data_IF_333894849814
#
_entry.id   IF_333894849814
#
_cell.length_a   1.000
_cell.length_b   1.000
_cell.length_c   1.000
_cell.angle_alpha   90.00
_cell.angle_beta   90.00
_cell.angle_gamma   90.00
#
_symmetry.space_group_name_H-M   'P 1'
#
loop_
_entity.id
_entity.type
_entity.pdbx_description
1 polymer ?
#
# COMPACT_ATOMS: atom_id res chain seq x y z
N UNK A 1 4.58 -22.19 49.00
CA UNK A 1 4.36 -23.00 47.52
C UNK A 1 3.80 -22.22 46.51
N UNK A 2 3.79 -20.63 46.53
CA UNK A 2 3.28 -19.66 45.35
C UNK A 2 4.31 -19.24 44.81
N UNK A 3 5.68 -19.11 45.49
CA UNK A 3 6.84 -18.72 44.39
C UNK A 3 6.90 -19.90 42.55
N UNK A 4 6.44 -20.74 43.11
CA UNK A 4 6.42 -21.72 41.72
C UNK A 4 5.79 -21.60 40.85
N UNK A 5 5.07 -21.19 41.09
CA UNK A 5 4.09 -21.07 39.63
C UNK A 5 4.47 -19.75 38.55
N UNK A 6 5.17 -18.68 39.50
CA UNK A 6 4.91 -17.22 38.50
C UNK A 6 6.75 -17.71 38.02
N UNK A 7 7.43 -18.41 38.01
CA UNK A 7 8.26 -18.79 37.31
C UNK A 7 8.10 -19.34 35.61
N UNK A 8 7.61 -19.94 36.07
CA UNK A 8 6.74 -20.56 34.69
C UNK A 8 6.11 -19.66 33.74
N UNK A 9 5.38 -19.05 34.23
CA UNK A 9 3.94 -17.98 33.10
C UNK A 9 4.85 -17.45 32.34
N UNK A 10 5.99 -16.57 32.85
CA UNK A 10 6.55 -15.69 31.83
C UNK A 10 7.50 -16.01 30.67
N UNK A 11 8.18 -17.28 30.78
CA UNK A 11 8.67 -18.14 29.74
C UNK A 11 7.82 -18.46 28.76
N UNK A 12 6.58 -19.27 29.34
CA UNK A 12 5.36 -19.16 28.89
C UNK A 12 4.49 -18.59 27.63
N UNK A 13 4.32 -17.22 28.21
CA UNK A 13 3.91 -15.58 27.43
C UNK A 13 4.87 -15.43 27.00
N UNK A 14 5.88 -15.42 26.58
CA UNK A 14 6.99 -14.65 26.22
C UNK A 14 6.93 -15.28 24.35
N UNK A 15 7.30 -16.98 25.21
CA UNK A 15 6.76 -18.23 23.83
C UNK A 15 5.90 -17.96 22.99
N UNK A 16 4.85 -18.05 23.78
CA UNK A 16 3.15 -17.25 22.92
C UNK A 16 3.63 -16.04 22.17
N UNK A 17 3.72 -14.84 22.77
CA UNK A 17 4.04 -13.78 21.86
C UNK A 17 4.87 -14.08 20.83
N UNK A 18 5.82 -14.71 20.91
CA UNK A 18 6.97 -14.89 19.73
C UNK A 18 6.75 -15.58 18.91
N UNK A 19 5.89 -16.79 19.07
CA UNK A 19 5.21 -17.67 18.22
C UNK A 19 4.44 -16.85 17.44
N UNK A 20 2.99 -16.15 18.05
CA UNK A 20 2.16 -15.10 17.86
C UNK A 20 2.98 -14.23 16.55
N UNK A 21 3.99 -13.85 16.66
CA UNK A 21 4.91 -12.73 16.19
C UNK A 21 5.19 -13.57 14.91
N UNK A 22 5.48 -14.58 15.15
CA UNK A 22 6.39 -15.51 13.76
C UNK A 22 5.17 -15.81 13.17
N UNK A 23 3.96 -16.67 13.49
CA UNK A 23 2.80 -16.81 13.26
C UNK A 23 1.53 -15.50 12.59
N UNK A 24 2.14 -14.12 12.66
CA UNK A 24 1.65 -12.48 12.60
C UNK A 24 1.65 -13.28 10.86
N UNK A 25 0.86 -13.14 9.93
CA UNK A 25 0.72 -12.97 8.60
C UNK A 25 1.12 -11.87 8.17
N UNK A 26 2.59 -11.47 7.91
CA UNK A 26 3.39 -10.63 7.50
C UNK A 26 2.49 -10.64 5.92
N UNK A 27 1.96 -9.17 5.24
CA UNK A 27 1.63 -8.80 4.25
C UNK A 27 2.62 -9.31 2.87
N UNK A 28 2.65 -10.72 2.37
CA UNK A 28 3.54 -10.90 1.25
C UNK A 28 3.24 -10.28 0.07
N UNK A 29 4.04 -9.01 -0.05
CA UNK A 29 3.99 -8.22 -1.37
C UNK A 29 4.39 -8.98 -2.26
N UNK A 30 4.34 -10.34 -2.40
CA UNK A 30 4.71 -11.35 -3.72
C UNK A 30 3.84 -12.23 -3.87
N UNK A 31 2.36 -11.74 -3.67
CA UNK A 31 1.26 -12.16 -4.48
C UNK A 31 0.41 -11.20 -4.82
N UNK A 32 0.97 -10.82 -5.71
CA UNK A 32 0.59 -10.47 -7.43
C UNK A 32 0.32 -12.08 -8.22
N UNK A 33 -0.67 -12.53 -7.84
CA UNK A 33 -0.32 -13.71 -8.62
C UNK A 33 -0.96 -15.32 -8.59
N UNK A 34 -1.60 -15.46 -6.90
CA UNK A 34 -2.04 -16.30 -6.48
C UNK A 34 -3.42 -16.42 -5.90
N UNK A 35 -4.34 -15.35 -5.63
CA UNK A 35 -5.65 -15.26 -6.04
C UNK A 35 -6.26 -16.00 -7.26
N UNK A 36 -6.51 -17.00 -7.60
CA UNK A 36 -7.05 -17.22 -8.38
C UNK A 36 -8.19 -16.57 -9.19
N UNK A 37 -8.24 -16.35 -10.33
CA UNK A 37 -8.92 -15.40 -11.27
C UNK A 37 -10.21 -15.97 -10.92
N UNK A 38 -11.07 -15.02 -10.72
CA UNK A 38 -12.81 -15.06 -10.88
C UNK A 38 -13.07 -16.29 -12.22
N UNK A 39 -12.18 -16.40 -12.97
CA UNK A 39 -12.26 -17.25 -14.15
C UNK A 39 -12.16 -18.56 -13.41
N UNK A 40 -11.02 -18.79 -13.16
CA UNK A 40 -10.63 -19.80 -12.91
C UNK A 40 -11.39 -20.33 -11.23
N UNK A 41 -11.79 -19.61 -10.62
CA UNK A 41 -12.76 -20.05 -9.34
C UNK A 41 -14.06 -20.52 -9.71
N UNK A 42 -14.69 -19.89 -10.48
CA UNK A 42 -15.88 -19.74 -11.38
C UNK A 42 -16.07 -21.57 -12.04
N UNK A 43 -14.98 -21.48 -13.11
CA UNK A 43 -14.73 -22.53 -14.03
C UNK A 43 -14.21 -23.90 -13.42
N UNK A 44 -13.47 -23.78 -12.79
CA UNK A 44 -12.35 -24.51 -11.96
C UNK A 44 -12.25 -25.46 -10.61
N UNK A 45 -12.89 -24.33 -9.72
CA UNK A 45 -13.11 -24.83 -8.38
C UNK A 45 -14.66 -24.83 -8.38
N UNK A 46 -15.54 -24.01 -8.37
CA UNK A 46 -17.07 -24.11 -8.28
C UNK A 46 -17.25 -24.89 -9.79
N UNK A 47 -16.64 -25.23 -11.20
CA UNK A 47 -16.85 -26.16 -12.18
C UNK A 47 -17.98 -25.94 -12.99
N UNK A 48 -18.64 -24.61 -13.08
CA UNK A 48 -19.29 -24.34 -14.17
C UNK A 48 -19.49 -24.76 -15.40
N UNK A 49 -17.90 -24.44 -15.92
CA UNK A 49 -17.80 -25.31 -17.18
C UNK A 49 -16.31 -25.38 -17.26
N UNK A 50 -15.29 -26.11 -16.65
CA UNK A 50 -14.39 -26.59 -16.09
C UNK A 50 -13.58 -27.15 -17.88
N UNK A 51 -12.21 -26.39 -18.23
CA UNK A 51 -11.60 -26.48 -19.11
C UNK A 51 -10.31 -27.01 -18.93
N UNK A 52 -10.00 -26.87 -18.21
CA UNK A 52 -8.03 -27.44 -17.69
C UNK A 52 -8.14 -28.89 -18.09
N UNK A 53 -8.94 -29.54 -18.23
CA UNK A 53 -9.08 -30.99 -18.24
C UNK A 53 -9.89 -31.37 -19.98
N UNK A 54 -9.87 -30.31 -20.67
CA UNK A 54 -10.94 -30.62 -21.97
C UNK A 54 -9.82 -29.82 -23.48
N UNK A 55 -9.41 -30.85 -23.92
CA UNK A 55 -8.64 -30.51 -25.12
C UNK A 55 -6.91 -30.23 -24.97
N UNK A 56 -6.33 -30.71 -25.95
CA UNK A 56 -4.70 -30.64 -25.58
C UNK A 56 -4.33 -28.94 -25.22
N UNK A 57 -4.73 -27.99 -25.82
CA UNK A 57 -4.70 -26.90 -25.70
C UNK A 57 -4.40 -26.37 -23.81
N UNK A 58 -6.24 -26.34 -23.23
CA UNK A 58 -6.28 -25.81 -22.38
C UNK A 58 -5.37 -27.18 -21.24
N UNK A 59 -5.28 -28.21 -21.51
CA UNK A 59 -4.08 -28.96 -20.99
C UNK A 59 -2.87 -28.60 -20.40
N UNK A 60 -2.32 -28.58 -21.50
CA UNK A 60 -1.00 -27.66 -21.69
C UNK A 60 -0.76 -26.39 -21.11
N UNK A 61 -2.09 -25.87 -20.85
CA UNK A 61 -1.79 -24.70 -20.75
C UNK A 61 -2.68 -23.95 -18.91
N UNK A 62 -3.16 -25.19 -18.41
CA UNK A 62 -3.95 -25.51 -17.57
C UNK A 62 -2.65 -25.30 -16.04
N UNK A 63 -1.78 -24.97 -16.55
CA UNK A 63 -0.69 -25.52 -15.10
C UNK A 63 -0.19 -23.62 -14.29
N UNK A 64 -1.59 -22.81 -14.60
CA UNK A 64 -1.33 -21.37 -14.48
C UNK A 64 -2.94 -20.86 -14.68
N UNK A 65 -2.42 -19.59 -14.20
CA UNK A 65 -4.28 -18.98 -14.38
C UNK A 65 -4.10 -17.80 -15.33
N UNK A 66 -4.31 -18.51 -16.64
CA UNK A 66 -3.64 -17.31 -18.07
C UNK A 66 -5.06 -17.34 -18.85
N UNK A 67 -6.16 -17.37 -18.09
CA UNK A 67 -7.62 -17.10 -19.21
C UNK A 67 -7.65 -15.60 -20.11
N UNK A 68 -7.06 -14.60 -18.91
CA UNK A 68 -7.18 -13.70 -19.42
C UNK A 68 -6.56 -12.69 -20.58
N UNK A 69 -4.84 -13.53 -20.91
CA UNK A 69 -3.76 -13.48 -21.81
C UNK A 69 -4.64 -13.66 -22.83
N UNK A 70 -5.56 -15.61 -22.76
CA UNK A 70 -5.81 -15.47 -24.29
C UNK A 70 -7.64 -15.28 -24.39
N UNK A 71 -7.97 -15.22 -23.19
CA UNK A 71 -9.89 -14.90 -23.48
C UNK A 71 -10.47 -13.39 -23.31
N UNK A 72 -9.35 -12.52 -22.64
CA UNK A 72 -9.30 -11.29 -22.11
C UNK A 72 -10.32 -11.40 -21.10
N UNK A 73 -11.32 -10.14 -20.68
CA UNK A 73 -11.93 -10.53 -19.88
C UNK A 73 -11.67 -9.69 -18.18
N UNK A 74 -12.14 -9.71 -17.07
CA UNK A 74 -11.93 -9.22 -16.44
C UNK A 74 -11.56 -10.33 -15.16
N UNK A 75 -10.36 -10.63 -14.74
CA UNK A 75 -10.15 -11.61 -13.60
C UNK A 75 -10.43 -11.16 -12.49
N UNK A 76 -10.87 -10.02 -11.85
CA UNK A 76 -11.30 -9.61 -10.64
C UNK A 76 -13.04 -9.23 -10.44
N UNK A 77 -13.26 -9.54 -11.30
CA UNK A 77 -15.03 -9.22 -11.19
C UNK A 77 -15.86 -10.58 -10.78
N UNK A 78 -16.48 -10.50 -9.81
CA UNK A 78 -17.26 -11.75 -9.19
C UNK A 78 -18.39 -11.47 -10.15
N UNK A 79 -19.27 -11.12 -10.71
CA UNK A 79 -20.11 -10.82 -11.42
C UNK A 79 -19.34 -11.45 -12.89
N UNK A 80 -20.64 -12.64 -13.43
CA UNK A 80 -20.05 -12.47 -14.58
C UNK A 80 -20.14 -12.33 -16.09
N UNK A 81 -20.94 -11.31 -15.98
CA UNK A 81 -21.47 -10.15 -16.90
C UNK A 81 -19.59 -8.81 -16.96
N UNK A 82 -19.52 -8.43 -15.78
CA UNK A 82 -18.81 -7.81 -15.79
C UNK A 82 -17.15 -8.60 -16.12
N UNK A 83 -16.98 -9.70 -16.02
CA UNK A 83 -16.05 -10.57 -15.90
C UNK A 83 -16.00 -11.19 -17.54
N UNK A 84 -16.67 -11.07 -18.01
CA UNK A 84 -17.23 -11.36 -19.35
C UNK A 84 -16.80 -10.15 -19.84
N UNK A 85 -17.08 -9.34 -19.86
CA UNK A 85 -17.17 -8.16 -20.10
C UNK A 85 -15.67 -8.05 -21.54
N UNK A 86 -15.60 -8.12 -22.86
CA UNK A 86 -14.74 -7.89 -23.43
C UNK A 86 -14.03 -9.11 -24.19
N UNK A 87 -14.94 -9.97 -23.53
CA UNK A 87 -14.01 -11.34 -24.13
C UNK A 87 -13.72 -11.42 -25.27
N UNK A 88 -12.58 -12.47 -25.90
CA UNK A 88 -12.43 -12.55 -27.11
C UNK A 88 -12.12 -13.88 -27.55
N UNK A 89 -12.50 -14.47 -28.95
CA UNK A 89 -11.86 -15.73 -29.03
C UNK A 89 -10.38 -15.62 -29.10
N UNK A 90 -9.66 -16.69 -29.26
CA UNK A 90 -8.13 -16.74 -28.36
C UNK A 90 -7.48 -16.54 -30.10
N UNK A 91 -7.85 -17.27 -31.19
CA UNK A 91 -7.17 -17.91 -32.41
C UNK A 91 -8.07 -16.22 -33.47
N UNK A 92 -8.94 -15.53 -32.74
CA UNK A 92 -9.23 -14.45 -33.54
C UNK A 92 -8.34 -13.21 -33.82
N UNK A 93 -7.24 -13.31 -32.81
CA UNK A 93 -5.79 -12.56 -32.55
C UNK A 93 -4.89 -13.37 -32.05
N UNK A 94 -4.19 -14.43 -33.18
CA UNK A 94 -2.97 -14.86 -32.35
C UNK A 94 -1.63 -14.45 -31.65
N UNK A 95 -1.92 -13.13 -32.97
CA UNK A 95 -0.44 -12.46 -31.89
C UNK A 95 -0.56 -11.45 -30.81
N UNK A 96 -2.14 -11.26 -30.64
CA UNK A 96 -2.85 -10.25 -29.54
C UNK A 96 -2.91 -11.75 -28.38
N UNK A 97 -3.10 -13.11 -28.38
CA UNK A 97 -3.30 -13.85 -27.48
C UNK A 97 -2.27 -15.08 -26.90
N UNK A 98 -1.17 -15.28 -27.68
CA UNK A 98 -0.45 -15.78 -28.16
C UNK A 98 1.78 -15.26 -28.17
N UNK A 99 1.73 -14.11 -28.84
CA UNK A 99 3.10 -13.50 -28.67
C UNK A 99 3.48 -13.17 -27.96
N UNK A 100 2.84 -12.73 -26.37
CA UNK A 100 3.03 -12.40 -25.12
C UNK A 100 4.39 -13.40 -24.74
N UNK A 101 3.70 -15.29 -24.83
CA UNK A 101 4.58 -16.11 -24.41
C UNK A 101 5.29 -16.43 -25.19
N UNK A 102 4.61 -16.56 -26.33
CA UNK A 102 5.38 -17.59 -27.44
C UNK A 102 6.06 -16.44 -28.53
N UNK A 103 6.75 -15.52 -28.66
CA UNK A 103 7.41 -14.30 -29.52
C UNK A 103 7.92 -14.34 -30.76
N UNK A 104 8.33 -16.18 -30.70
CA UNK A 104 8.97 -16.83 -32.14
C UNK A 104 8.44 -17.03 -32.72
N UNK A 105 7.63 -17.81 -32.23
CA UNK A 105 6.39 -19.16 -32.68
C UNK A 105 5.35 -19.03 -32.87
N UNK A 106 4.19 -18.35 -32.19
CA UNK A 106 3.08 -18.25 -32.11
C UNK A 106 1.96 -18.38 -33.44
N UNK A 107 2.68 -18.13 -34.20
CA UNK A 107 1.99 -18.48 -35.44
C UNK A 107 1.68 -19.98 -35.72
N UNK A 108 2.95 -20.01 -35.44
CA UNK A 108 3.12 -21.89 -36.25
C UNK A 108 2.38 -22.80 -35.41
N UNK A 109 2.50 -22.61 -34.19
CA UNK A 109 1.48 -23.07 -32.58
C UNK A 109 0.08 -22.47 -33.16
N UNK A 110 -0.02 -21.42 -33.23
CA UNK A 110 -1.37 -21.11 -33.53
C UNK A 110 -2.54 -22.11 -34.41
N UNK A 111 -1.36 -22.45 -35.96
CA UNK A 111 -2.00 -23.20 -37.04
C UNK A 111 -2.53 -24.62 -36.82
N UNK A 112 -1.42 -25.06 -35.85
CA UNK A 112 -1.55 -26.49 -34.91
C UNK A 112 -3.07 -26.97 -34.87
N UNK A 113 -3.10 -25.75 -33.82
CA UNK A 113 -4.44 -25.94 -32.65
C UNK A 113 -5.91 -25.57 -33.35
N UNK A 114 -6.11 -24.38 -34.78
CA UNK A 114 -6.30 -24.32 -35.57
C UNK A 114 -6.88 -24.84 -36.66
N UNK A 115 -6.01 -26.16 -37.17
CA UNK A 115 -6.24 -27.26 -37.90
C UNK A 115 -7.07 -28.35 -37.07
N UNK A 116 -6.60 -28.57 -35.75
CA UNK A 116 -7.26 -29.58 -35.21
C UNK A 116 -8.80 -28.87 -34.67
N UNK A 117 -9.13 -27.61 -34.36
CA UNK A 117 -10.37 -27.01 -33.95
C UNK A 117 -10.98 -26.85 -35.22
N UNK A 118 -10.51 -27.38 -36.56
CA UNK A 118 -11.39 -27.56 -37.79
C UNK A 118 -11.43 -25.87 -38.43
N UNK A 119 -10.93 -24.74 -37.75
CA UNK A 119 -11.10 -23.01 -37.88
C UNK A 119 -9.70 -22.81 -39.01
N UNK A 120 -10.15 -21.74 -39.68
CA UNK A 120 -9.42 -21.01 -40.51
C UNK A 120 -8.97 -19.48 -39.96
N UNK A 121 -8.27 -19.53 -39.77
CA UNK A 121 -7.11 -18.65 -39.06
C UNK A 121 -7.40 -17.23 -40.16
N UNK A 122 -7.37 -17.36 -41.26
CA UNK A 122 -7.43 -16.34 -42.14
C UNK A 122 -8.65 -15.93 -42.20
N UNK A 123 -9.97 -16.78 -42.15
CA UNK A 123 -11.49 -16.26 -42.06
C UNK A 123 -11.46 -15.30 -40.91
N UNK A 124 -10.84 -15.81 -39.60
CA UNK A 124 -11.15 -15.18 -38.51
C UNK A 124 -10.67 -13.81 -38.13
N UNK A 125 -9.46 -13.86 -38.67
CA UNK A 125 -8.97 -12.33 -38.77
C UNK A 125 -9.14 -11.19 -39.34
N UNK A 126 -10.21 -11.38 -40.25
CA UNK A 126 -11.12 -10.35 -40.47
C UNK A 126 -12.96 -10.55 -39.37
N UNK A 127 -12.40 -9.99 -38.49
CA UNK A 127 -13.57 -10.06 -37.42
C UNK A 127 -15.22 -9.74 -37.91
N UNK A 128 -16.21 -10.28 -37.32
CA UNK A 128 -17.28 -9.95 -37.67
C UNK A 128 -17.24 -8.12 -36.97
N UNK A 129 -17.69 -6.60 -38.08
CA UNK A 129 -18.41 -5.93 -36.92
C UNK A 129 -19.96 -6.84 -36.81
N UNK A 130 -20.32 -6.40 -36.15
CA UNK A 130 -21.59 -7.31 -35.61
C UNK A 130 -22.97 -6.44 -36.27
N UNK A 131 -23.10 -7.47 -37.49
CA UNK A 131 -24.90 -7.20 -37.95
C UNK A 131 -25.09 -8.22 -38.40
N UNK A 132 -25.97 -8.67 -37.50
CA UNK A 132 -26.88 -10.09 -37.03
C UNK A 132 -28.24 -9.80 -37.69
N UNK A 133 -28.42 -9.92 -39.16
CA UNK A 133 -29.88 -9.99 -39.44
C UNK A 133 -29.77 -11.50 -40.07
N UNK A 134 -31.40 -11.89 -40.03
CA UNK A 134 -31.73 -12.81 -40.84
C UNK A 134 -31.81 -14.03 -40.55
N UNK A 135 -32.57 -14.71 -40.30
CA UNK A 135 -33.57 -15.76 -39.75
C UNK A 135 -34.77 -15.31 -39.84
N UNK A 136 -35.51 -16.18 -40.65
CA UNK A 136 -36.81 -15.60 -41.62
C UNK A 136 -38.30 -16.02 -40.89
N UNK A 137 -39.47 -15.58 -41.46
CA UNK A 137 -40.45 -14.63 -40.28
C UNK A 137 -41.02 -15.63 -40.06
N UNK A 138 -41.83 -15.73 -39.00
CA UNK A 138 -43.46 -16.30 -37.70
C UNK A 138 -43.41 -15.30 -37.77
N UNK A 139 -45.03 -14.83 -38.10
CA UNK A 139 -46.04 -13.72 -38.05
C UNK A 139 -46.70 -14.30 -36.00
N UNK A 140 -47.25 -12.86 -36.04
CA UNK A 140 -48.10 -12.60 -35.06
C UNK A 140 -48.36 -12.32 -33.91
N UNK A 141 -48.57 -10.81 -33.86
CA UNK A 141 -49.49 -10.13 -32.62
C UNK A 141 -48.65 -9.51 -31.15
N UNK A 142 -48.55 -7.95 -31.64
CA UNK A 142 -49.42 -6.82 -31.23
C UNK A 142 -49.61 -6.85 -29.91
N UNK A 143 -48.68 -6.25 -29.11
CA UNK A 143 -49.41 -5.38 -27.76
C UNK A 143 -48.04 -4.29 -27.60
N UNK A 144 -48.55 -2.65 -27.46
CA UNK A 144 -47.28 -2.00 -27.22
C UNK A 144 -47.59 -1.47 -25.39
N UNK A 145 -46.68 -1.71 -24.63
CA UNK A 145 -46.67 -1.05 -23.39
C UNK A 145 -45.30 0.13 -23.74
N UNK A 146 -45.94 1.45 -23.49
CA UNK A 146 -45.52 2.61 -23.13
C UNK A 146 -44.76 2.50 -22.11
N UNK A 147 -43.58 3.13 -21.52
CA UNK A 147 -43.05 3.86 -20.98
C UNK A 147 -42.03 3.66 -20.35
N UNK A 148 -40.97 4.64 -19.57
CA UNK A 148 -40.65 6.20 -20.50
C UNK A 148 -38.79 6.19 -20.40
N UNK A 149 -37.93 6.80 -21.24
CA UNK A 149 -36.45 7.10 -20.97
C UNK A 149 -36.21 7.54 -19.46
N UNK A 150 -35.26 6.85 -19.27
CA UNK A 150 -34.54 6.90 -17.71
C UNK A 150 -32.66 7.62 -18.58
N UNK A 151 -32.46 8.96 -19.01
CA UNK A 151 -31.15 9.54 -19.13
C UNK A 151 -30.02 9.00 -18.65
N UNK A 152 -29.40 8.00 -18.43
CA UNK A 152 -27.97 7.52 -18.38
C UNK A 152 -26.48 8.03 -18.91
N UNK A 153 -26.23 9.08 -18.63
CA UNK A 153 -25.09 9.33 -19.43
C UNK A 153 -23.93 7.78 -19.21
N UNK A 154 -23.98 6.91 -20.74
CA UNK A 154 -22.97 6.18 -21.19
C UNK A 154 -21.82 7.32 -21.16
N UNK A 155 -20.30 6.40 -20.79
CA UNK A 155 -19.25 7.53 -21.04
C UNK A 155 -19.10 6.17 -22.47
N UNK A 156 -18.59 7.12 -23.09
CA UNK A 156 -18.50 6.54 -24.82
C UNK A 156 -17.41 6.05 -24.61
N UNK A 157 -17.50 4.25 -25.07
CA UNK A 157 -16.53 2.76 -25.01
C UNK A 157 -15.33 3.52 -25.94
N UNK A 158 -14.19 3.78 -25.13
CA UNK A 158 -12.92 4.34 -25.83
C UNK A 158 -12.07 2.70 -27.19
N UNK A 159 -12.12 3.21 -28.15
CA UNK A 159 -11.79 2.36 -29.10
C UNK A 159 -10.61 1.32 -28.79
N UNK A 160 -11.39 0.22 -28.47
CA UNK A 160 -10.61 -1.11 -29.01
C UNK A 160 -9.31 -1.07 -29.63
N UNK A 161 -8.21 -1.00 -29.24
CA UNK A 161 -6.81 -1.06 -29.68
C UNK A 161 -6.44 -2.01 -29.91
N UNK A 162 -7.10 -2.32 -31.41
CA UNK A 162 -6.41 -3.67 -31.87
C UNK A 162 -5.41 -3.56 -32.48
N UNK A 163 -4.45 -3.63 -32.32
CA UNK A 163 -2.74 -3.66 -32.64
C UNK A 163 -1.78 -3.56 -32.34
N UNK A 164 -1.07 -4.49 -31.84
CA UNK A 164 0.42 -4.52 -31.44
C UNK A 164 1.00 -3.70 -30.39
N UNK A 165 0.14 -2.38 -29.68
CA UNK A 165 0.44 -1.78 -28.75
C UNK A 165 -0.12 -2.49 -27.54
N UNK A 166 1.63 -2.27 -26.62
CA UNK A 166 2.30 -2.98 -25.78
C UNK A 166 0.89 -2.81 -24.55
N UNK A 167 -0.34 -3.40 -24.23
CA UNK A 167 -1.34 -3.73 -23.06
C UNK A 167 -0.84 -2.78 -21.91
N UNK A 168 -1.05 -2.53 -21.65
CA UNK A 168 -0.43 -1.32 -20.15
C UNK A 168 -1.26 -1.80 -19.15
N UNK A 169 -1.04 -3.31 -18.77
CA UNK A 169 -1.61 -4.20 -17.63
C UNK A 169 -1.87 -3.39 -16.30
N UNK A 170 -0.96 -2.37 -16.30
CA UNK A 170 -0.81 -1.79 -14.84
C UNK A 170 -1.63 -0.38 -14.82
N UNK A 171 -1.86 0.42 -15.69
CA UNK A 171 -2.99 1.26 -15.90
C UNK A 171 -3.95 0.90 -16.24
N UNK A 172 -4.77 -0.46 -16.57
CA UNK A 172 -6.21 -1.27 -16.79
C UNK A 172 -6.25 -1.64 -15.39
N UNK A 173 -5.05 -1.72 -15.03
CA UNK A 173 -5.73 -2.43 -13.29
C UNK A 173 -5.82 -0.83 -12.82
N UNK A 174 -5.06 0.12 -12.48
CA UNK A 174 -5.55 1.47 -12.08
C UNK A 174 -6.60 1.54 -12.22
N UNK A 175 -7.58 2.02 -13.81
CA UNK A 175 -8.61 2.67 -14.04
C UNK A 175 -9.43 1.32 -13.52
N UNK A 176 -9.44 0.25 -13.27
CA UNK A 176 -10.53 -0.65 -13.25
C UNK A 176 -10.75 -1.14 -12.01
N UNK A 177 -9.73 -0.65 -10.83
CA UNK A 177 -10.05 -0.70 -9.40
C UNK A 177 -11.22 0.39 -9.57
N UNK A 178 -12.38 0.15 -9.10
CA UNK A 178 -13.13 0.98 -8.37
C UNK A 178 -12.53 1.80 -6.65
N UNK A 179 -12.40 2.78 -7.10
CA UNK A 179 -12.08 3.35 -5.51
C UNK A 179 -13.26 2.77 -4.41
N UNK A 180 -11.86 1.37 -3.70
CA UNK A 180 -12.50 1.25 -3.03
C UNK A 180 -13.16 1.63 -2.08
N UNK A 181 -14.50 1.71 -1.93
CA UNK A 181 -15.21 1.94 -1.23
C UNK A 181 -15.05 0.97 -0.14
N UNK A 182 -14.38 1.00 0.97
CA UNK A 182 -14.08 -0.11 2.26
C UNK A 182 -14.93 -1.03 2.58
N UNK A 183 -15.60 -1.61 1.67
CA UNK A 183 -16.58 -2.40 2.23
C UNK A 183 -16.17 -3.42 3.18
N UNK A 184 -16.91 -2.91 4.87
CA UNK A 184 -16.56 -3.28 5.56
C UNK A 184 -16.88 -5.14 5.60
N UNK A 185 -16.16 -5.89 4.75
CA UNK A 185 -16.36 -7.47 4.86
C UNK A 185 -16.78 -8.55 6.34
N UNK A 186 -18.32 -8.55 6.33
CA UNK A 186 -18.32 -8.77 7.10
C UNK A 186 -17.65 -10.04 8.12
N UNK A 187 -17.04 -11.02 7.20
CA UNK A 187 -16.45 -11.50 8.16
C UNK A 187 -15.10 -10.96 8.62
N UNK A 188 -14.42 -9.82 7.86
CA UNK A 188 -13.39 -9.23 9.07
C UNK A 188 -13.99 -8.33 10.05
N UNK A 189 -15.16 -8.31 10.31
CA UNK A 189 -16.13 -7.53 11.67
C UNK A 189 -16.01 -8.57 12.20
N UNK A 190 -16.79 -10.06 11.97
CA UNK A 190 -17.13 -10.79 12.86
C UNK A 190 -15.26 -11.67 13.80
N UNK A 191 -14.59 -11.28 12.50
CA UNK A 191 -12.79 -11.67 12.88
C UNK A 191 -12.53 -10.91 14.34
N UNK A 192 -12.49 -9.74 13.74
CA UNK A 192 -12.47 -8.35 14.80
C UNK A 192 -12.89 -8.60 15.98
N UNK A 193 -14.41 -8.47 15.95
CA UNK A 193 -15.02 -8.52 17.32
C UNK A 193 -14.55 -10.15 17.97
N UNK A 194 -14.44 -11.06 17.45
CA UNK A 194 -14.05 -12.47 18.12
C UNK A 194 -12.53 -12.15 19.19
N UNK A 195 -11.42 -11.52 17.65
CA UNK A 195 -10.25 -11.15 18.87
C UNK A 195 -10.47 -10.54 19.48
N UNK A 196 -10.76 -9.41 19.77
CA UNK A 196 -10.94 -8.08 20.94
C UNK A 196 -11.81 -8.75 21.83
N UNK A 197 -12.94 -9.42 21.98
CA UNK A 197 -13.22 -10.87 22.76
C UNK A 197 -12.32 -11.44 23.35
N UNK A 198 -11.94 -12.09 22.97
CA UNK A 198 -9.99 -13.24 23.32
C UNK A 198 -9.70 -12.72 24.58
N UNK A 199 -9.35 -10.86 23.91
CA UNK A 199 -8.18 -10.47 24.38
C UNK A 199 -8.70 -9.15 25.62
N UNK A 200 -9.90 -9.09 25.52
CA UNK A 200 -11.14 -8.82 26.60
C UNK A 200 -10.64 -9.43 27.62
N UNK A 201 -11.43 -10.61 27.46
CA UNK A 201 -11.75 -12.18 28.69
C UNK A 201 -10.25 -12.84 28.96
N UNK A 202 -9.39 -12.24 28.04
CA UNK A 202 -7.70 -12.86 28.95
C UNK A 202 -7.38 -11.69 29.32
N UNK A 203 -7.69 -10.45 29.01
CA UNK A 203 -7.05 -9.40 29.86
C UNK A 203 -8.05 -8.83 31.30
N UNK A 204 -8.90 -9.42 31.29
CA UNK A 204 -9.98 -9.79 32.88
C UNK A 204 -9.35 -10.65 33.50
N UNK A 205 -9.27 -11.83 33.28
CA UNK A 205 -8.63 -12.96 33.93
C UNK A 205 -7.06 -12.84 34.27
N UNK A 206 -5.97 -12.02 33.31
CA UNK A 206 -4.90 -11.42 33.60
C UNK A 206 -5.41 -10.61 34.82
N UNK A 207 -5.84 -9.63 34.91
CA UNK A 207 -6.28 -8.64 35.65
C UNK A 207 -6.90 -9.04 37.14
N UNK A 208 -7.52 -9.83 37.02
CA UNK A 208 -8.54 -10.51 38.21
C UNK A 208 -7.90 -11.68 39.05
N UNK A 209 -6.65 -12.43 38.35
CA UNK A 209 -6.09 -13.71 39.21
C UNK A 209 -4.24 -13.18 38.87
N UNK A 210 -3.46 -12.74 38.21
CA UNK A 210 -2.47 -12.16 38.13
C UNK A 210 -1.71 -11.04 39.17
N UNK A 211 -3.21 -10.44 39.59
CA UNK A 211 -2.66 -9.64 40.64
C UNK A 211 -2.05 -8.27 38.94
N UNK A 212 -2.45 -8.04 37.89
CA UNK A 212 -2.07 -7.23 36.86
C UNK A 212 -2.29 -5.74 37.10
N UNK A 213 -3.53 -5.58 37.65
CA UNK A 213 -3.79 -4.25 38.15
C UNK A 213 -3.07 -3.33 39.22
N UNK A 214 -2.76 -3.92 39.94
CA UNK A 214 -1.46 -3.45 41.22
C UNK A 214 -0.26 -3.29 40.61
N UNK A 215 0.51 -4.13 39.30
CA UNK A 215 1.36 -3.97 39.05
C UNK A 215 1.42 -2.99 37.77
N UNK A 216 0.60 -2.73 37.18
CA UNK A 216 0.44 -1.28 35.89
C UNK A 216 -0.38 -0.18 37.40
N UNK A 217 -0.79 0.00 38.42
CA UNK A 217 -0.51 0.95 38.95
C UNK A 217 1.04 1.39 39.85
N UNK A 218 2.06 0.22 39.91
CA UNK A 218 3.05 0.66 40.61
C UNK A 218 3.91 0.52 38.86
N UNK A 219 3.71 0.11 38.25
CA UNK A 219 4.62 0.77 36.96
C UNK A 219 3.97 2.56 36.48
N UNK A 220 3.17 2.68 36.08
CA UNK A 220 2.56 4.27 36.07
C UNK A 220 2.60 5.36 37.00
N UNK A 221 2.92 4.61 38.19
CA UNK A 221 4.33 5.21 39.25
C UNK A 221 5.35 5.36 39.28
N UNK A 222 6.04 4.48 38.54
CA UNK A 222 7.53 4.44 38.10
C UNK A 222 7.95 5.29 36.41
N UNK A 223 6.41 5.42 35.84
CA UNK A 223 6.79 6.08 34.65
C UNK A 223 7.55 7.50 35.24
N UNK A 224 8.78 7.83 34.46
CA UNK A 224 9.31 9.25 35.09
C UNK A 224 8.47 10.38 34.00
N UNK A 225 8.21 11.29 35.18
CA UNK A 225 7.29 12.70 34.63
C UNK A 225 8.03 13.11 33.40
N UNK A 226 9.11 12.85 32.80
CA UNK A 226 9.84 13.20 31.30
C UNK A 226 8.99 12.57 30.44
N UNK A 227 8.80 11.33 30.64
CA UNK A 227 7.57 10.75 29.17
C UNK A 227 6.14 11.53 29.23
N UNK A 228 5.33 11.90 29.87
CA UNK A 228 4.32 12.65 29.78
C UNK A 228 4.87 13.89 29.26
N UNK A 229 6.23 14.35 29.32
CA UNK A 229 6.27 15.97 28.94
C UNK A 229 6.43 15.99 27.19
N UNK A 230 6.79 14.72 27.07
CA UNK A 230 7.60 14.21 25.71
C UNK A 230 6.41 14.63 24.77
N UNK A 231 5.51 14.00 25.30
CA UNK A 231 3.92 14.23 24.19
C UNK A 231 3.06 15.65 23.96
N UNK A 232 3.28 15.99 25.15
CA UNK A 232 3.07 17.40 25.55
C UNK A 232 4.16 18.48 24.50
N UNK A 233 5.22 18.29 24.64
CA UNK A 233 6.47 19.22 24.12
C UNK A 233 5.58 18.80 22.17
N UNK A 234 5.73 17.92 21.72
CA UNK A 234 5.11 17.63 20.58
C UNK A 234 4.03 18.45 20.09
N UNK A 235 2.98 18.53 20.83
CA UNK A 235 1.77 19.15 20.62
C UNK A 235 1.97 21.14 20.36
N UNK A 236 2.31 20.96 21.31
CA UNK A 236 3.18 22.80 21.63
C UNK A 236 3.77 23.12 20.83
N UNK A 237 5.08 22.54 20.17
CA UNK A 237 6.00 22.99 18.96
C UNK A 237 4.95 23.00 17.60
N UNK A 238 4.06 21.94 17.55
CA UNK A 238 3.66 22.35 16.43
C UNK A 238 1.95 23.39 16.38
N UNK A 239 1.66 23.31 17.98
CA UNK A 239 0.58 24.71 17.84
C UNK A 239 1.66 26.20 17.58
N UNK A 240 3.16 26.45 18.32
CA UNK A 240 3.72 27.50 18.13
C UNK A 240 4.15 27.26 16.46
N UNK A 241 4.48 26.01 16.10
CA UNK A 241 4.64 26.49 14.30
C UNK A 241 3.37 26.99 13.86
N UNK A 242 2.11 26.32 14.00
CA UNK A 242 1.24 27.17 13.53
C UNK A 242 0.97 29.06 13.54
N UNK A 243 1.14 29.10 14.75
CA UNK A 243 1.06 30.91 14.98
C UNK A 243 2.61 31.49 14.92
N UNK A 244 3.50 30.93 14.14
CA UNK A 244 4.48 32.14 13.54
C UNK A 244 5.71 31.46 12.59
N UNK A 245 5.28 32.02 11.31
CA UNK A 245 5.70 31.91 9.92
C UNK A 245 7.28 31.40 9.85
N UNK A 246 8.14 32.25 10.73
CA UNK A 246 9.21 32.20 10.37
C UNK A 246 9.85 30.58 11.61
N UNK A 247 8.86 29.96 12.59
CA UNK A 247 9.14 28.99 12.98
C UNK A 247 9.12 27.80 12.07
N UNK A 248 8.16 27.97 11.18
CA UNK A 248 7.63 26.94 10.12
C UNK A 248 8.57 26.84 9.58
N UNK A 249 9.00 27.96 8.69
CA UNK A 249 10.37 27.94 7.56
C UNK A 249 11.59 27.37 8.38
N UNK A 250 11.88 27.46 9.82
CA UNK A 250 13.43 27.02 10.36
C UNK A 250 13.52 25.75 10.82
N UNK A 251 12.15 24.76 10.82
CA UNK A 251 11.95 23.27 11.85
C UNK A 251 12.90 22.33 10.60
N UNK A 252 12.63 22.70 9.33
CA UNK A 252 13.05 21.26 8.37
C UNK A 252 14.43 21.52 8.42
N UNK A 253 14.93 22.60 8.62
CA UNK A 253 16.77 22.97 9.16
C UNK A 253 17.15 22.60 10.44
N UNK A 254 16.05 22.93 11.57
CA UNK A 254 16.38 22.28 13.03
C UNK A 254 15.94 20.88 12.84
N UNK A 255 15.32 20.05 11.99
CA UNK A 255 15.54 18.41 11.70
C UNK A 255 16.79 18.25 11.24
N UNK A 256 17.39 18.74 10.52
CA UNK A 256 18.40 18.31 9.67
C UNK A 256 20.04 18.43 10.42
N UNK A 257 19.55 19.74 11.75
CA UNK A 257 20.73 19.57 12.44
C UNK A 257 21.08 18.97 13.39
N UNK A 258 22.83 18.45 13.75
CA UNK A 258 23.37 17.51 14.77
C UNK A 258 22.32 17.61 16.04
N UNK A 259 22.51 16.37 16.62
CA UNK A 259 22.17 16.21 18.43
C UNK A 259 22.92 17.42 18.96
N UNK A 260 24.20 17.36 18.78
CA UNK A 260 25.21 18.17 19.14
C UNK A 260 24.82 19.65 19.02
N UNK A 261 24.57 20.40 17.57
CA UNK A 261 24.09 21.49 17.47
C UNK A 261 22.72 22.48 18.72
N UNK A 262 21.95 21.17 18.48
CA UNK A 262 20.38 21.27 19.01
C UNK A 262 20.96 21.27 20.56
N UNK A 263 21.71 20.71 20.89
CA UNK A 263 22.11 20.61 22.68
C UNK A 263 23.00 21.74 23.06
N UNK A 264 23.76 22.38 22.15
CA UNK A 264 24.53 24.07 22.14
C UNK A 264 23.27 25.40 22.04
N UNK A 265 22.42 25.01 21.28
CA UNK A 265 21.40 26.45 21.16
C UNK A 265 20.56 25.92 22.34
N UNK A 266 20.18 25.01 22.91
CA UNK A 266 19.13 24.54 23.72
C UNK A 266 20.03 25.54 25.13
N UNK A 267 21.29 24.97 25.35
CA UNK A 267 21.99 25.57 26.24
C UNK A 267 22.19 27.22 25.86
N UNK A 268 22.27 27.27 25.35
CA UNK A 268 21.89 29.09 24.99
C UNK A 268 20.85 29.71 25.29
N UNK A 269 20.33 29.14 25.04
CA UNK A 269 18.77 29.63 25.58
C UNK A 269 18.45 29.64 26.81
N UNK A 270 18.67 28.37 27.02
CA UNK A 270 18.13 28.40 28.01
C UNK A 270 19.02 29.19 29.53
N UNK A 271 20.07 28.86 29.52
CA UNK A 271 20.97 30.19 30.21
C UNK A 271 20.73 31.48 30.65
N UNK A 272 20.41 32.24 29.55
CA UNK A 272 20.05 33.38 29.69
C UNK A 272 19.21 33.55 28.31
N UNK A 273 17.44 34.06 28.81
CA UNK A 273 16.77 33.80 27.43
C UNK A 273 17.18 35.25 26.42
N UNK A 274 17.45 36.31 27.35
CA UNK A 274 17.58 37.78 26.68
C UNK A 274 18.66 37.46 25.82
N UNK A 275 19.82 37.46 26.24
CA UNK A 275 21.07 37.08 26.13
C UNK A 275 21.58 36.05 24.89
N UNK A 276 21.01 34.78 25.24
CA UNK A 276 20.61 33.66 24.28
C UNK A 276 20.23 34.32 22.58
N UNK A 277 18.83 35.13 22.23
CA UNK A 277 18.75 35.79 21.19
C UNK A 277 19.45 36.98 20.96
N UNK A 278 19.90 37.89 21.57
CA UNK A 278 21.11 38.61 20.99
C UNK A 278 22.51 38.15 20.59
N UNK A 279 22.82 36.61 20.88
CA UNK A 279 23.89 36.40 20.87
C UNK A 279 23.79 35.44 19.35
N UNK A 280 22.48 34.67 19.27
CA UNK A 280 22.12 34.01 18.08
C UNK A 280 21.98 35.15 17.05
N UNK A 281 21.46 36.66 16.92
CA UNK A 281 21.67 37.54 16.01
C UNK A 281 22.63 37.84 15.66
N UNK A 282 23.33 38.29 17.05
CA UNK A 282 25.32 38.46 16.59
C UNK A 282 26.19 37.51 15.47
N UNK A 283 25.82 36.27 16.01
CA UNK A 283 25.76 35.11 14.65
C UNK A 283 25.93 35.02 13.92
N UNK A 284 23.99 35.37 13.97
CA UNK A 284 23.48 35.25 12.12
C UNK A 284 23.97 36.48 11.25
N UNK A 285 24.54 37.63 11.75
CA UNK A 285 25.30 38.97 11.23
C UNK A 285 26.61 38.78 11.03
N UNK A 286 27.51 37.73 11.40
CA UNK A 286 29.00 37.34 11.50
C UNK A 286 29.19 37.09 10.03
N UNK A 287 30.18 38.01 9.38
CA UNK A 287 30.80 37.26 7.91
C UNK A 287 30.76 36.01 8.05
N UNK A 288 30.39 34.98 7.07
CA UNK A 288 30.89 33.79 6.37
C UNK A 288 32.18 33.50 6.41
N UNK A 289 32.97 34.28 5.87
CA UNK A 289 34.80 34.59 5.84
C UNK A 289 35.18 34.42 7.37
N UNK A 290 34.63 34.94 7.96
CA UNK A 290 35.01 35.64 10.03
C UNK A 290 35.03 33.51 9.98
N UNK A 291 33.96 32.99 10.28
CA UNK A 291 33.25 31.83 10.69
C UNK A 291 34.31 30.63 10.09
N UNK A 292 34.82 30.89 8.99
CA UNK A 292 35.98 29.80 8.18
C UNK A 292 36.91 30.02 8.30
N UNK A 293 37.46 31.50 9.52
CA UNK A 293 38.74 31.91 9.85
C UNK A 293 39.23 31.29 11.00
N UNK A 294 37.71 31.57 12.09
CA UNK A 294 38.19 31.30 13.12
C UNK A 294 37.77 29.27 13.06
N UNK A 295 37.23 29.15 12.73
CA UNK A 295 37.40 27.30 12.67
C UNK A 295 39.01 27.05 11.88
N UNK A 296 39.24 27.67 11.63
CA UNK A 296 40.86 27.02 11.12
C UNK A 296 42.01 27.21 12.06
N UNK A 297 40.99 27.92 13.02
CA UNK A 297 42.31 27.97 14.66
C UNK A 297 42.40 27.17 14.83
N UNK A 298 43.54 26.84 15.44
CA UNK A 298 43.72 26.20 16.37
C UNK A 298 43.37 26.11 18.20
N UNK A 299 43.18 24.84 19.01
CA UNK A 299 43.00 25.36 20.31
C UNK A 299 43.67 25.89 21.16
N UNK A 300 45.08 26.40 20.99
CA UNK A 300 46.07 27.54 21.00
C UNK A 300 45.48 29.13 20.57
N UNK A 301 45.07 29.22 19.40
CA UNK A 301 44.70 30.42 18.85
C UNK A 301 43.08 30.90 19.09
N UNK A 302 42.82 30.05 19.29
CA UNK A 302 41.06 30.05 19.89
C UNK A 302 41.17 30.85 21.56
N UNK A 303 42.27 30.04 22.60
CA UNK A 303 42.22 30.73 24.09
C UNK A 303 42.95 32.04 23.23
N UNK A 304 43.98 32.18 22.64
CA UNK A 304 44.88 33.68 22.57
C UNK A 304 44.32 34.22 22.07
N UNK A 305 42.81 34.41 21.72
CA UNK A 305 41.64 35.02 20.82
C UNK A 305 40.47 35.50 22.29
N UNK A 306 40.11 34.57 23.05
CA UNK A 306 39.08 34.20 23.88
C UNK A 306 40.22 35.38 25.21
N UNK A 307 41.38 35.25 25.36
CA UNK A 307 42.21 35.95 26.40
C UNK A 307 42.31 37.30 25.64
N UNK A 308 42.56 37.73 24.67
CA UNK A 308 42.45 38.85 23.97
C UNK A 308 41.36 39.71 23.64
N UNK A 309 40.46 39.21 23.87
CA UNK A 309 38.64 39.93 24.08
C UNK A 309 38.37 39.72 25.68
N UNK A 310 38.64 39.30 26.24
CA UNK A 310 38.53 39.66 27.76
C UNK A 310 39.44 40.91 28.35
N UNK A 311 40.76 40.94 27.86
CA UNK A 311 41.79 41.77 27.98
C UNK A 311 41.26 43.45 27.92
N UNK A 312 40.65 43.48 26.40
CA UNK A 312 40.05 44.42 25.72
C UNK A 312 38.23 44.93 26.61
N UNK A 313 37.63 44.08 26.61
CA UNK A 313 36.78 44.13 27.61
C UNK A 313 37.05 44.94 29.28
N UNK A 314 38.04 44.53 30.15
CA UNK A 314 38.13 44.79 31.02
C UNK A 314 38.86 46.41 30.76
N UNK A 315 39.49 46.87 29.36
CA UNK A 315 39.89 48.30 29.45
C UNK A 315 39.43 49.07 28.76
N UNK A 316 37.79 48.85 28.43
CA UNK A 316 36.68 49.47 28.04
C UNK A 316 35.85 49.93 29.09
#
# INVERSE_FOLDING_TARGET
MRFFRARFALPLIALGILAGVALWPSPVEAQCGTQASSCKNCHEVQGQDPVNTQGDWHVDHAFGDFCEFCHAGNVTAAEQDVAHAGLIYPLSDPAGSCASCHPSDYEGLAVAYADTLGVDLDTMAAGPSGEGDSAPPAESESSPSENPSGEADEPAGEPVQTGGAVIDLNSRYESARPRQAVSLNVGNIILTIMLFGLLGVFGALAWRFEGLGEKWAELRGRLPASAQSASYAGVEVARAAAHSPTLRELLPALEKASPATLAALSRILESDPARGGQMIEALARLDPRLIEVVRRLDDEDLELLVALVRELKQRA
#
